data_IF_566909771022
#
_entry.id   IF_566909771022
#
_cell.length_a   1.000
_cell.length_b   1.000
_cell.length_c   1.000
_cell.angle_alpha   90.00
_cell.angle_beta   90.00
_cell.angle_gamma   90.00
#
_symmetry.space_group_name_H-M   'P 1'
#
loop_
_entity.id
_entity.type
_entity.pdbx_description
1 polymer ?
#
# COMPACT_ATOMS: atom_id res chain seq x y z
N UNK A 1 -12.22 -2.53 14.86
CA UNK A 1 -10.60 -1.77 14.88
C UNK A 1 -10.60 -0.64 15.04
N UNK A 2 -9.88 -0.69 16.10
CA UNK A 2 -9.18 0.71 16.73
C UNK A 2 -9.23 1.62 15.85
N UNK A 3 -10.03 2.93 16.45
CA UNK A 3 -9.74 4.34 15.15
C UNK A 3 -7.98 4.65 14.75
N UNK A 4 -7.13 4.34 16.15
CA UNK A 4 -6.02 5.01 16.04
C UNK A 4 -5.43 4.87 14.35
N UNK A 5 -6.54 3.75 13.70
CA UNK A 5 -5.86 3.31 11.84
C UNK A 5 -5.65 4.72 11.63
N UNK A 6 -6.44 5.81 11.94
CA UNK A 6 -6.48 7.13 10.94
C UNK A 6 -5.62 7.80 11.76
N UNK A 7 -4.90 7.84 12.87
CA UNK A 7 -4.22 8.72 13.38
C UNK A 7 -2.85 8.69 12.55
N UNK A 8 -2.23 10.19 12.32
CA UNK A 8 -1.11 10.47 11.91
C UNK A 8 0.08 9.85 12.26
N UNK A 9 0.54 9.96 11.11
CA UNK A 9 2.08 8.60 11.57
C UNK A 9 1.68 6.95 11.67
N UNK A 10 0.56 6.59 11.52
CA UNK A 10 0.54 5.60 12.07
C UNK A 10 0.89 4.70 11.03
N UNK A 11 1.33 3.66 10.98
CA UNK A 11 1.38 2.65 9.68
C UNK A 11 0.72 1.89 9.53
N UNK A 12 -0.64 2.04 8.60
CA UNK A 12 -1.78 1.10 8.85
C UNK A 12 -1.61 -0.05 8.03
N UNK A 13 -1.15 -0.21 6.84
CA UNK A 13 -1.20 -1.20 5.50
C UNK A 13 -0.12 -1.47 5.17
N UNK A 14 0.40 -2.50 4.24
CA UNK A 14 1.55 -2.75 3.70
C UNK A 14 0.98 -3.75 2.49
N UNK A 15 1.36 -3.18 1.12
CA UNK A 15 1.32 -4.29 0.27
C UNK A 15 2.29 -4.58 -0.66
N UNK A 16 2.41 -5.75 -1.54
CA UNK A 16 3.59 -6.06 -1.77
C UNK A 16 2.87 -6.24 -3.85
N UNK A 17 3.50 -5.31 -4.39
CA UNK A 17 2.94 -5.03 -5.90
C UNK A 17 3.99 -5.60 -6.71
N UNK A 18 3.82 -6.32 -7.45
CA UNK A 18 4.70 -7.41 -8.48
C UNK A 18 4.01 -7.90 -9.50
N UNK A 19 4.71 -8.13 -11.01
CA UNK A 19 4.47 -8.68 -11.80
C UNK A 19 3.54 -9.70 -11.87
N UNK A 20 4.17 -11.11 -10.59
CA UNK A 20 3.65 -12.34 -10.67
C UNK A 20 3.00 -12.48 -9.13
N UNK A 21 1.73 -11.50 -9.25
CA UNK A 21 1.29 -12.01 -8.02
C UNK A 21 0.46 -12.84 -7.55
N UNK A 22 0.33 -13.74 -8.60
CA UNK A 22 -0.54 -14.88 -8.09
C UNK A 22 0.49 -15.62 -8.10
N UNK A 23 1.45 -16.07 -8.69
CA UNK A 23 2.92 -16.71 -7.75
C UNK A 23 3.27 -16.48 -6.50
N UNK A 24 3.19 -14.87 -6.66
CA UNK A 24 3.78 -14.77 -4.95
C UNK A 24 2.81 -14.69 -4.05
N UNK A 25 1.19 -14.68 -4.47
CA UNK A 25 0.13 -15.15 -3.32
C UNK A 25 0.27 -16.09 -2.92
N UNK A 26 0.69 -17.21 -3.91
CA UNK A 26 0.85 -18.97 -3.73
C UNK A 26 1.48 -18.90 -2.77
N UNK A 27 3.08 -18.21 -3.12
CA UNK A 27 4.30 -18.38 -2.00
C UNK A 27 3.69 -18.55 -0.42
N UNK A 28 3.35 -16.66 -0.20
CA UNK A 28 2.91 -16.88 1.02
C UNK A 28 1.81 -17.70 1.93
N UNK A 29 1.02 -18.23 1.04
CA UNK A 29 -0.12 -19.04 1.34
C UNK A 29 0.38 -20.22 2.13
N UNK A 30 1.70 -21.14 1.27
CA UNK A 30 2.55 -21.71 1.79
C UNK A 30 3.49 -21.68 2.86
N UNK A 31 4.17 -20.85 2.80
CA UNK A 31 5.23 -20.30 3.76
C UNK A 31 5.10 -20.01 4.99
N UNK A 32 3.60 -18.96 4.88
CA UNK A 32 3.23 -18.14 5.79
C UNK A 32 1.97 -19.04 6.40
N UNK A 33 0.79 -19.49 5.78
CA UNK A 33 -0.61 -19.99 5.72
C UNK A 33 -1.61 -19.52 5.61
N UNK A 34 -1.28 -17.78 4.94
CA UNK A 34 -1.95 -16.58 5.24
C UNK A 34 -3.44 -17.51 3.52
N UNK A 35 -4.52 -16.97 4.17
CA UNK A 35 -5.57 -17.29 3.22
C UNK A 35 -5.68 -16.15 2.46
N UNK A 36 -6.63 -15.73 1.57
CA UNK A 36 -6.79 -14.24 0.46
C UNK A 36 -8.13 -14.26 0.34
N UNK A 37 -8.66 -13.42 -0.03
CA UNK A 37 -9.59 -12.51 -0.87
C UNK A 37 -9.38 -11.99 -2.19
N UNK A 38 -10.38 -11.84 -3.12
CA UNK A 38 -9.76 -11.14 -4.68
C UNK A 38 -10.51 -10.10 -4.17
N UNK A 39 -9.25 -9.12 -4.75
CA UNK A 39 -10.15 -7.58 -4.66
C UNK A 39 -10.09 -6.74 -6.10
N UNK A 40 -11.27 -6.98 -6.53
CA UNK A 40 -11.84 -6.69 -8.18
C UNK A 40 -11.06 -5.45 -8.44
N UNK A 41 -10.18 -4.97 -9.28
CA UNK A 41 -9.49 -4.17 -9.87
C UNK A 41 -9.91 -4.02 -11.57
N UNK A 42 -11.48 -4.74 -11.81
CA UNK A 42 -11.92 -4.13 -12.84
C UNK A 42 -11.48 -5.38 -13.92
N UNK A 43 -10.21 -5.29 -14.84
CA UNK A 43 -10.34 -6.42 -15.95
C UNK A 43 -9.40 -7.91 -15.24
N UNK A 44 -9.04 -7.17 -13.91
CA UNK A 44 -8.11 -8.48 -12.91
C UNK A 44 -8.38 -7.49 -11.44
N UNK A 45 -7.32 -8.96 -10.57
CA UNK A 45 -7.83 -8.95 -8.86
C UNK A 45 -6.42 -8.82 -8.45
N UNK A 46 -6.40 -7.78 -7.43
CA UNK A 46 -5.77 -7.90 -6.53
C UNK A 46 -5.79 -9.06 -5.43
N UNK A 47 -5.38 -9.07 -4.30
CA UNK A 47 -5.74 -10.04 -3.49
C UNK A 47 -5.23 -9.53 -2.45
N UNK A 48 -6.16 -9.50 -1.01
CA UNK A 48 -5.99 -8.82 0.48
C UNK A 48 -5.95 -10.35 1.41
N UNK A 49 -4.84 -10.16 2.17
CA UNK A 49 -4.08 -11.50 2.47
C UNK A 49 -4.64 -11.80 3.93
N UNK A 50 -5.03 -12.85 4.35
CA UNK A 50 -5.98 -12.87 5.74
C UNK A 50 -5.16 -13.81 6.87
N UNK A 51 -5.40 -13.12 7.88
CA UNK A 51 -4.40 -14.10 8.76
C UNK A 51 -5.17 -15.73 8.69
N UNK A 52 -4.72 -16.72 8.73
CA UNK A 52 -5.39 -17.86 8.56
C UNK A 52 -6.13 -18.02 9.91
N UNK A 53 -6.13 -17.84 10.86
CA UNK A 53 -7.50 -18.25 11.91
C UNK A 53 -8.44 -16.84 12.04
N UNK A 54 -8.39 -15.88 11.95
CA UNK A 54 -9.08 -14.69 12.36
C UNK A 54 -9.87 -14.34 10.87
N UNK A 55 -9.13 -14.66 10.10
CA UNK A 55 -9.00 -14.03 8.77
C UNK A 55 -9.41 -13.00 8.23
N UNK A 56 -8.42 -12.22 9.43
CA UNK A 56 -8.41 -10.18 9.58
C UNK A 56 -7.51 -10.24 8.43
N UNK A 57 -8.04 -9.22 7.53
CA UNK A 57 -6.95 -8.56 6.69
C UNK A 57 -5.43 -8.30 7.10
N UNK A 58 -4.82 -8.35 6.31
CA UNK A 58 -3.18 -7.94 7.20
C UNK A 58 -2.32 -7.24 5.98
N UNK A 59 -2.41 -7.57 4.85
CA UNK A 59 -1.52 -7.19 3.36
C UNK A 59 -2.26 -7.01 2.20
N UNK A 60 -1.47 -6.52 1.17
CA UNK A 60 -2.35 -6.51 -0.10
C UNK A 60 -0.90 -7.18 -0.62
N UNK A 61 -1.33 -7.61 -1.90
CA UNK A 61 -0.74 -8.59 -2.97
C UNK A 61 -1.26 -8.27 -4.28
N UNK A 62 -0.72 -6.78 -5.01
CA UNK A 62 -1.14 -6.18 -5.56
C UNK A 62 -0.07 -6.67 -7.64
N UNK A 63 -0.71 -7.07 -8.52
CA UNK A 63 -0.73 -6.30 -9.77
C UNK A 63 0.13 -5.01 -9.97
N UNK A 64 1.59 -5.12 -10.59
CA UNK A 64 2.21 -3.99 -10.93
C UNK A 64 1.33 -3.41 -12.42
N UNK A 65 0.53 -3.04 -12.69
CA UNK A 65 -0.31 -2.02 -13.40
C UNK A 65 -0.45 -0.70 -13.57
N UNK A 66 -0.89 0.04 -14.69
CA UNK A 66 -0.52 1.27 -14.34
C UNK A 66 0.59 2.08 -13.81
N UNK A 67 0.05 3.12 -12.79
CA UNK A 67 0.71 3.75 -12.36
C UNK A 67 1.89 3.30 -11.55
N UNK A 68 1.47 1.65 -10.96
CA UNK A 68 1.96 1.11 -10.26
C UNK A 68 2.99 0.18 -10.74
N UNK A 69 3.24 0.45 -11.99
CA UNK A 69 3.91 -0.96 -12.72
C UNK A 69 5.24 -0.63 -12.97
N UNK A 70 5.82 0.30 -11.67
CA UNK A 70 7.45 0.80 -11.82
C UNK A 70 7.84 0.25 -10.52
N UNK A 71 6.78 0.00 -9.36
CA UNK A 71 7.10 0.15 -8.15
C UNK A 71 8.07 -1.00 -7.98
N UNK A 72 9.07 -1.06 -6.72
CA UNK A 72 9.93 -2.15 -6.45
C UNK A 72 9.01 -3.17 -5.82
N UNK A 73 9.93 -4.47 -6.49
CA UNK A 73 9.23 -5.56 -5.32
C UNK A 73 9.67 -5.76 -4.08
N UNK A 74 9.06 -5.03 -3.51
CA UNK A 74 9.26 -5.16 -1.79
C UNK A 74 8.11 -4.67 -1.14
N UNK A 75 7.67 -4.89 0.33
CA UNK A 75 6.84 -4.49 0.92
C UNK A 75 6.61 -3.24 1.06
N UNK A 76 6.01 -2.62 0.71
CA UNK A 76 5.73 -1.02 1.01
C UNK A 76 4.91 -0.86 2.01
N UNK A 77 5.15 -0.23 3.31
CA UNK A 77 4.39 0.43 4.54
C UNK A 77 3.21 1.70 4.21
N UNK A 78 2.40 1.33 4.59
CA UNK A 78 1.79 2.73 4.55
C UNK A 78 1.74 3.57 5.74
N UNK A 79 2.22 4.84 5.49
CA UNK A 79 2.36 5.70 6.85
C UNK A 79 1.43 6.73 6.56
N UNK A 80 0.46 6.87 7.64
CA UNK A 80 -1.01 7.82 7.60
C UNK A 80 -0.24 9.39 7.87
N UNK A 81 -1.02 10.42 6.83
CA UNK A 81 -0.63 11.31 7.14
C UNK A 81 -2.21 12.26 6.95
N UNK A 82 -1.39 13.94 7.39
CA UNK A 82 -3.09 14.42 7.77
C UNK A 82 -3.29 14.65 6.45
N UNK A 83 -1.65 15.84 5.19
CA UNK A 83 -2.35 16.48 4.36
C UNK A 83 -1.20 15.70 3.48
N UNK A 84 -1.59 14.99 2.49
CA UNK A 84 -1.03 14.36 1.80
C UNK A 84 -0.09 15.28 0.76
N UNK A 85 -0.38 16.38 0.28
CA UNK A 85 0.25 17.50 -0.82
C UNK A 85 1.32 18.26 0.24
N UNK A 86 1.23 18.60 1.50
CA UNK A 86 2.47 18.81 1.77
C UNK A 86 3.21 18.40 2.40
N UNK A 87 3.20 16.79 2.38
CA UNK A 87 3.86 15.95 2.97
C UNK A 87 4.75 15.82 1.51
N UNK A 88 3.99 15.33 0.50
CA UNK A 88 5.18 15.04 -0.56
C UNK A 88 5.75 16.73 -0.96
N UNK A 89 5.49 17.84 -0.99
CA UNK A 89 6.26 18.57 -0.86
C UNK A 89 7.71 19.22 -0.10
N UNK A 90 7.02 18.66 1.62
CA UNK A 90 8.37 18.47 2.37
C UNK A 90 9.32 17.25 2.03
N UNK A 91 8.75 15.72 1.24
CA UNK A 91 9.47 14.67 0.61
C UNK A 91 10.72 15.42 -0.46
N UNK A 92 9.97 15.88 -0.85
CA UNK A 92 10.98 16.79 -2.62
C UNK A 92 11.95 18.00 -1.10
N UNK A 93 11.43 18.64 -0.99
CA UNK A 93 12.42 19.33 -0.52
C UNK A 93 13.55 19.06 0.46
N UNK A 94 13.48 17.82 1.06
CA UNK A 94 14.83 16.96 2.19
C UNK A 94 14.91 15.97 1.46
N UNK A 95 14.84 15.82 -0.21
CA UNK A 95 16.02 15.08 -0.69
C UNK A 95 15.23 13.42 -1.13
N UNK A 96 13.63 13.73 -0.96
CA UNK A 96 13.28 12.86 -1.43
C UNK A 96 12.38 12.86 -3.03
N UNK A 97 12.36 11.93 -3.12
CA UNK A 97 11.50 12.09 -4.63
C UNK A 97 9.82 11.56 -4.68
N UNK A 98 8.82 12.13 -5.42
CA UNK A 98 7.64 11.60 -5.49
C UNK A 98 7.82 10.47 -6.92
N UNK A 99 7.50 9.11 -6.23
CA UNK A 99 7.48 7.59 -7.38
C UNK A 99 5.96 7.72 -8.15
N UNK A 100 5.25 7.91 -7.37
CA UNK A 100 3.37 8.00 -7.43
C UNK A 100 2.52 8.30 -7.37
N UNK A 101 1.73 8.97 -7.36
CA UNK A 101 0.88 9.89 -7.45
C UNK A 101 0.66 11.24 -7.16
N UNK A 102 0.03 11.99 -5.90
CA UNK A 102 -1.14 11.32 -4.81
C UNK A 102 -2.16 10.76 -5.99
N UNK A 103 -3.27 9.90 -5.59
CA UNK A 103 -4.38 9.51 -6.32
C UNK A 103 -5.24 9.27 -5.70
N UNK A 104 -6.38 9.76 -5.59
CA UNK A 104 -7.99 9.09 -4.92
C UNK A 104 -7.92 7.54 -4.95
N UNK A 105 -8.07 6.89 -4.17
CA UNK A 105 -8.50 5.71 -3.42
C UNK A 105 -10.05 5.46 -3.20
N UNK A 106 -11.13 5.55 -4.32
CA UNK A 106 -12.28 4.81 -4.30
C UNK A 106 -13.03 5.36 -2.42
N UNK A 107 -12.80 6.72 -2.65
CA UNK A 107 -13.66 6.86 -1.04
C UNK A 107 -12.68 6.53 -0.27
N UNK A 108 -11.43 6.03 -0.04
CA UNK A 108 -10.81 5.53 1.18
C UNK A 108 -10.23 6.75 1.66
N UNK A 109 -9.59 7.71 0.82
CA UNK A 109 -8.45 8.69 1.32
C UNK A 109 -7.66 8.52 -0.61
N UNK A 110 -6.44 9.40 -0.24
CA UNK A 110 -5.69 9.39 -1.31
C UNK A 110 -4.07 8.93 -0.64
N UNK A 111 -3.29 8.44 -1.69
CA UNK A 111 -2.32 7.66 -1.61
C UNK A 111 -1.20 8.10 -2.77
N UNK A 112 -0.05 8.04 -2.08
CA UNK A 112 1.22 8.48 -2.82
C UNK A 112 2.10 7.67 -2.84
N UNK A 113 3.36 7.74 -3.08
CA UNK A 113 4.74 6.17 -2.96
C UNK A 113 6.03 7.33 -2.81
N UNK A 114 6.50 7.03 -2.02
CA UNK A 114 7.85 8.21 -2.37
C UNK A 114 8.92 7.23 -2.14
N UNK A 115 10.15 7.94 -2.44
CA UNK A 115 11.29 7.65 -2.11
C UNK A 115 11.75 8.03 -1.21
N UNK A 116 12.59 7.95 0.13
CA UNK A 116 12.99 8.64 1.25
C UNK A 116 14.47 8.84 0.40
N UNK A 117 15.46 10.06 0.91
CA UNK A 117 16.75 10.38 1.04
C UNK A 117 17.93 9.48 1.27
N UNK A 118 17.61 7.75 1.75
CA UNK A 118 18.20 6.88 1.38
C UNK A 118 18.09 5.82 0.67
N UNK A 119 16.79 5.77 -0.01
CA UNK A 119 16.18 5.15 -1.27
C UNK A 119 15.98 4.21 -1.30
N UNK A 120 15.08 4.27 0.11
CA UNK A 120 13.98 3.37 0.81
C UNK A 120 12.58 3.60 0.22
N UNK A 121 11.69 2.88 -0.04
CA UNK A 121 10.69 3.15 -0.77
C UNK A 121 9.25 2.85 0.14
N UNK A 122 8.26 4.04 0.28
CA UNK A 122 7.03 3.74 0.88
C UNK A 122 5.93 4.61 0.83
N UNK A 123 5.07 4.15 1.38
CA UNK A 123 3.00 4.72 0.50
C UNK A 123 3.00 5.81 1.86
N UNK A 124 2.61 6.86 1.49
CA UNK A 124 1.86 7.57 2.23
C UNK A 124 0.46 7.77 2.03
N UNK A 125 -0.47 7.67 3.33
CA UNK A 125 -1.90 7.48 2.93
C UNK A 125 -2.59 8.84 3.58
N UNK A 126 -3.27 9.66 3.08
CA UNK A 126 -4.23 10.44 4.08
C UNK A 126 -5.67 9.91 3.84
N UNK A 127 -6.40 9.57 5.17
CA UNK A 127 -7.15 8.88 5.43
C UNK A 127 -8.52 10.02 4.71
N UNK A 128 -9.82 9.90 4.44
CA UNK A 128 -10.67 10.01 3.83
C UNK A 128 -11.48 10.64 5.19
N UNK A 129 -12.01 12.30 5.28
CA UNK A 129 -12.40 12.44 6.35
C UNK A 129 -13.78 12.53 5.88
N UNK A 130 -14.22 12.39 7.49
CA UNK A 130 -16.36 12.22 7.31
C UNK A 130 -16.86 13.22 7.27
#
# INVERSE_FOLDING_TARGET
MADFSNEHGVINWRDLTVSNAEQVRDFYSEVVGWKFELVSMGEYSDYSMLTPKSKAPTAGICHAQGQNAELPAQWLIYINVSNIEQSVASCQKLGGKLIAGPKNYAGMGKYCVIQDPAGAVCALFEPQEK
#
